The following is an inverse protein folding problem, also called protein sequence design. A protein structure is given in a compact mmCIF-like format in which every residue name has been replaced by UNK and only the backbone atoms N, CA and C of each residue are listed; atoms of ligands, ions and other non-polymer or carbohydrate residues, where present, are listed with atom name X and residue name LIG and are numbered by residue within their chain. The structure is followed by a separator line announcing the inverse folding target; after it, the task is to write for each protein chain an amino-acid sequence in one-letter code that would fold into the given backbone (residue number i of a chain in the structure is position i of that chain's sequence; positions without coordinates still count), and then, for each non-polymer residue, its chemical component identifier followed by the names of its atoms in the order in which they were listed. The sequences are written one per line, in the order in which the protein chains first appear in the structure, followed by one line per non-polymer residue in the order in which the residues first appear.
data_IF_852799748303
#
_entry.id   IF_852799748303
#
_cell.length_a   1.000
_cell.length_b   1.000
_cell.length_c   1.000
_cell.angle_alpha   90.00
_cell.angle_beta   90.00
_cell.angle_gamma   90.00
#
_symmetry.space_group_name_H-M   'P 1'
#
loop_
_entity.id
_entity.type
_entity.pdbx_description
1 polymer ?
#
# COMPACT_ATOMS: atom_id res chain seq x y z
N UNK A 1 -23.46 -3.52 -14.39
CA UNK A 1 -23.45 -2.35 -13.55
C UNK A 1 -22.50 -1.61 -13.58
N UNK A 2 -22.38 -0.06 -13.85
CA UNK A 2 -20.84 0.82 -14.01
C UNK A 2 -21.04 1.51 -12.39
N UNK A 3 -21.58 1.91 -12.16
CA UNK A 3 -21.94 2.94 -10.99
C UNK A 3 -22.17 2.35 -9.41
N UNK A 4 -20.97 3.44 -8.87
CA UNK A 4 -21.11 2.79 -7.54
C UNK A 4 -21.66 3.62 -6.43
N UNK A 5 -22.22 2.95 -5.52
CA UNK A 5 -23.12 4.02 -4.33
C UNK A 5 -22.10 4.88 -3.74
N UNK A 6 -22.78 6.54 -3.81
CA UNK A 6 -22.56 7.21 -3.23
C UNK A 6 -21.59 6.79 -1.67
N UNK A 7 -20.17 7.53 -1.96
CA UNK A 7 -18.99 7.72 -0.35
C UNK A 7 -19.27 9.00 -0.08
N UNK A 8 -18.96 9.51 1.17
CA UNK A 8 -18.50 10.64 1.04
C UNK A 8 -16.84 10.74 1.28
N UNK A 9 -16.32 11.99 1.20
CA UNK A 9 -14.82 12.16 1.17
C UNK A 9 -14.73 11.96 2.84
N UNK A 10 -13.93 10.87 2.82
CA UNK A 10 -13.26 10.03 4.15
C UNK A 10 -11.77 10.65 4.63
N UNK A 11 -11.13 12.00 3.60
CA UNK A 11 -9.83 12.78 3.83
C UNK A 11 -10.21 13.18 5.81
N UNK A 12 -8.85 12.78 6.08
CA UNK A 12 -8.48 13.27 7.97
C UNK A 12 -9.31 12.09 8.72
N UNK A 13 -10.05 10.98 8.25
CA UNK A 13 -10.44 9.96 8.84
C UNK A 13 -9.10 8.68 9.58
N UNK A 14 -9.93 8.04 9.90
CA UNK A 14 -9.20 6.29 10.21
C UNK A 14 -9.31 5.57 8.47
N UNK A 15 -10.31 5.89 7.80
CA UNK A 15 -11.06 5.31 6.55
C UNK A 15 -10.47 5.99 5.35
N UNK A 16 -9.61 7.31 5.27
CA UNK A 16 -8.82 7.92 4.39
C UNK A 16 -8.20 6.81 3.31
N UNK A 17 -8.49 6.95 1.91
CA UNK A 17 -7.66 6.52 1.21
C UNK A 17 -6.51 6.24 0.76
N UNK A 18 -5.23 4.90 1.06
CA UNK A 18 -4.44 4.74 0.92
C UNK A 18 -3.54 4.70 -0.07
N UNK A 19 -2.79 5.08 -0.84
CA UNK A 19 -1.81 4.82 -1.97
C UNK A 19 -1.00 3.32 -1.72
N UNK A 20 -0.86 2.92 -2.70
CA UNK A 20 0.00 1.84 -2.81
C UNK A 20 1.64 2.64 -2.30
N UNK A 21 1.96 1.25 -1.34
CA UNK A 21 3.38 2.09 -1.04
C UNK A 21 3.12 3.29 0.52
N UNK A 22 1.69 3.21 0.96
CA UNK A 22 1.66 4.25 1.87
C UNK A 22 2.08 3.46 3.31
N UNK A 23 3.34 4.36 4.00
CA UNK A 23 3.40 3.84 5.17
C UNK A 23 2.47 3.66 6.17
N UNK A 24 1.16 4.34 5.58
CA UNK A 24 -0.52 4.09 6.45
C UNK A 24 -1.14 3.39 5.92
N UNK A 25 -0.67 2.48 5.38
CA UNK A 25 -1.41 1.32 5.00
C UNK A 25 -0.87 -0.11 5.28
N UNK A 26 -1.79 -0.90 5.96
CA UNK A 26 -1.63 -2.23 6.61
C UNK A 26 -0.78 -2.98 5.13
N UNK A 27 -0.43 -2.58 4.20
CA UNK A 27 -0.28 -3.73 3.31
C UNK A 27 1.31 -3.64 2.96
N UNK A 28 1.70 -5.24 3.29
CA UNK A 28 2.94 -5.61 3.31
C UNK A 28 3.51 -4.84 2.16
N UNK A 29 4.91 -4.39 2.15
CA UNK A 29 5.63 -3.79 0.37
C UNK A 29 5.76 -5.24 -0.08
N UNK A 30 5.58 -5.34 -1.42
CA UNK A 30 5.45 -6.25 -2.76
C UNK A 30 6.65 -6.59 -2.65
N UNK A 31 7.04 -8.07 -2.52
CA UNK A 31 8.68 -8.24 -2.83
C UNK A 31 8.81 -7.62 -4.02
N UNK A 32 10.18 -7.44 -4.45
CA UNK A 32 10.47 -7.32 -5.85
C UNK A 32 11.07 -8.33 -6.16
N UNK A 33 10.82 -8.58 -7.65
CA UNK A 33 11.48 -9.71 -8.71
C UNK A 33 12.59 -9.55 -8.71
N UNK A 34 13.43 -8.71 -8.58
CA UNK A 34 14.66 -7.50 -8.86
C UNK A 34 15.57 -8.88 -8.63
N UNK A 35 16.83 -9.08 -9.98
CA UNK A 35 17.69 -10.05 -9.54
C UNK A 35 19.13 -9.60 -8.68
N UNK A 36 18.45 -8.63 -7.98
CA UNK A 36 19.21 -7.52 -6.93
C UNK A 36 19.02 -7.95 -5.44
N UNK A 37 20.04 -9.21 -5.07
CA UNK A 37 20.06 -9.26 -3.69
C UNK A 37 20.87 -8.61 -2.56
N UNK A 38 20.73 -8.13 -1.87
CA UNK A 38 21.50 -7.20 -0.96
C UNK A 38 22.06 -7.42 -0.36
N UNK A 39 23.53 -7.41 -0.04
CA UNK A 39 24.88 -8.27 0.84
C UNK A 39 24.54 -8.37 2.16
N UNK A 40 24.09 -9.07 3.22
CA UNK A 40 23.79 -9.58 4.68
C UNK A 40 25.36 -10.17 5.25
N UNK A 41 25.87 -9.21 6.07
CA UNK A 41 27.08 -9.60 6.64
C UNK A 41 27.13 -10.83 7.44
N UNK A 42 27.19 -11.94 6.93
CA UNK A 42 27.09 -13.02 8.30
C UNK A 42 26.02 -14.26 7.91
N UNK A 43 25.30 -14.20 6.66
CA UNK A 43 24.36 -15.34 6.29
C UNK A 43 25.17 -16.87 5.94
#
# INVERSE_FOLDING_TARGET
DWQKSHQPNLTGSAAAYRPKGSILSNKHRPQVTGDYDAWTPGS
#
